data_IF_013721868748
#
_entry.id   IF_013721868748
#
_cell.length_a   1.000
_cell.length_b   1.000
_cell.length_c   1.000
_cell.angle_alpha   90.00
_cell.angle_beta   90.00
_cell.angle_gamma   90.00
#
_symmetry.space_group_name_H-M   'P 1'
#
loop_
_entity.id
_entity.type
_entity.pdbx_description
1 polymer ?
#
# COMPACT_ATOMS: atom_id res chain seq x y z
N UNK A 1 -30.35 -8.18 -26.87
CA UNK A 1 -30.30 -8.31 -25.99
C UNK A 1 -29.33 -7.92 -25.00
N UNK A 2 -28.78 -6.69 -24.97
CA UNK A 2 -27.28 -6.22 -24.53
C UNK A 2 -28.06 -5.94 -22.67
N UNK A 3 -26.97 -7.52 -22.48
CA UNK A 3 -26.42 -7.46 -20.77
C UNK A 3 -26.43 -6.00 -20.24
N UNK A 4 -27.22 -5.20 -19.13
CA UNK A 4 -27.27 -3.89 -18.71
C UNK A 4 -26.43 -4.38 -17.30
N UNK A 5 -24.87 -4.15 -17.66
CA UNK A 5 -24.08 -4.63 -16.65
C UNK A 5 -24.59 -3.57 -15.23
N UNK A 6 -24.48 -3.47 -14.74
CA UNK A 6 -24.94 -2.61 -13.02
C UNK A 6 -24.00 -1.30 -13.20
N UNK A 7 -24.19 -0.43 -13.40
CA UNK A 7 -23.01 0.69 -13.34
C UNK A 7 -22.25 0.35 -12.56
N UNK A 8 -22.63 0.18 -10.89
CA UNK A 8 -22.01 0.13 -9.95
C UNK A 8 -20.75 -1.00 -10.16
N UNK A 9 -20.75 -2.04 -10.93
CA UNK A 9 -19.92 -2.89 -10.84
C UNK A 9 -18.71 -2.64 -12.01
N UNK A 10 -19.23 -1.84 -12.86
CA UNK A 10 -18.39 -1.35 -13.97
C UNK A 10 -17.23 -0.30 -12.89
N UNK A 11 -17.97 0.58 -12.40
CA UNK A 11 -17.65 1.96 -11.45
C UNK A 11 -16.25 0.57 -10.31
N UNK A 12 -16.89 -0.44 -9.81
CA UNK A 12 -15.88 -0.63 -8.81
C UNK A 12 -14.62 -1.56 -9.84
N UNK A 13 -15.04 -2.56 -10.49
CA UNK A 13 -14.00 -2.80 -11.91
C UNK A 13 -12.57 -1.56 -12.25
N UNK A 14 -13.46 -0.81 -12.81
CA UNK A 14 -12.39 0.45 -12.98
C UNK A 14 -12.06 0.90 -11.90
N UNK A 15 -12.37 0.96 -10.75
CA UNK A 15 -11.56 1.71 -9.18
C UNK A 15 -10.64 0.36 -9.32
N UNK A 16 -10.84 -0.80 -9.27
CA UNK A 16 -9.81 -1.74 -8.75
C UNK A 16 -8.65 -1.79 -10.55
N UNK A 17 -8.89 -1.71 -11.21
CA UNK A 17 -7.93 -1.60 -12.51
C UNK A 17 -6.78 -0.08 -12.40
N UNK A 18 -7.36 1.06 -12.18
CA UNK A 18 -7.03 2.50 -11.65
C UNK A 18 -5.96 1.70 -10.19
N UNK A 19 -6.38 1.46 -9.32
CA UNK A 19 -5.75 0.86 -7.86
C UNK A 19 -4.71 -0.09 -8.77
N UNK A 20 -4.61 -0.90 -9.23
CA UNK A 20 -3.74 -2.06 -9.51
C UNK A 20 -2.55 -1.48 -10.31
N UNK A 21 -2.83 -0.50 -11.46
CA UNK A 21 -2.16 0.14 -12.30
C UNK A 21 -1.43 1.61 -11.27
N UNK A 22 -1.61 2.36 -10.56
CA UNK A 22 -1.12 2.38 -9.40
C UNK A 22 0.06 1.93 -8.69
N UNK A 23 -0.51 1.20 -8.51
CA UNK A 23 0.34 0.11 -7.18
C UNK A 23 1.93 -0.49 -8.77
N UNK A 24 1.32 -0.45 -9.71
CA UNK A 24 2.53 -0.89 -10.61
C UNK A 24 3.93 0.23 -10.49
N UNK A 25 3.12 1.50 -11.05
CA UNK A 25 3.87 2.50 -10.93
C UNK A 25 4.70 2.73 -9.87
N UNK A 26 3.98 2.92 -8.41
CA UNK A 26 4.81 2.78 -7.27
C UNK A 26 6.11 2.23 -6.71
N UNK A 27 5.46 0.77 -7.45
CA UNK A 27 6.57 -0.66 -7.44
C UNK A 27 7.58 -0.17 -8.39
N UNK A 28 6.92 0.34 -9.85
CA UNK A 28 8.27 0.36 -10.68
C UNK A 28 9.15 1.67 -10.20
N UNK A 29 8.38 2.68 -9.28
CA UNK A 29 9.01 3.41 -9.18
C UNK A 29 10.20 2.93 -7.92
N UNK A 30 9.49 2.71 -7.02
CA UNK A 30 10.45 1.96 -5.70
C UNK A 30 11.91 1.45 -6.12
N UNK A 31 11.97 0.43 -7.50
CA UNK A 31 12.69 -0.36 -7.81
C UNK A 31 13.97 0.61 -8.63
N UNK A 32 13.08 1.54 -9.43
CA UNK A 32 14.43 2.58 -9.89
C UNK A 32 14.85 3.54 -8.74
N UNK A 33 14.08 4.21 -7.83
CA UNK A 33 14.76 4.46 -6.68
C UNK A 33 15.64 3.80 -6.04
N UNK A 34 15.87 2.78 -5.83
CA UNK A 34 16.71 1.23 -5.38
C UNK A 34 17.85 1.47 -5.79
N UNK A 35 17.86 1.46 -7.08
CA UNK A 35 18.81 1.47 -8.08
C UNK A 35 19.55 2.81 -8.55
N UNK A 36 19.04 3.65 -7.69
CA UNK A 36 19.63 5.26 -8.17
C UNK A 36 19.96 5.50 -9.61
N UNK A 37 18.92 5.24 -10.07
CA UNK A 37 19.08 5.53 -11.89
C UNK A 37 19.19 7.27 -11.56
N UNK A 38 18.57 8.45 -10.75
CA UNK A 38 18.44 9.11 -10.93
C UNK A 38 18.39 10.96 -9.79
N UNK A 39 18.77 11.78 -10.34
CA UNK A 39 19.30 12.49 -8.88
C UNK A 39 17.80 12.91 -7.88
N UNK A 40 18.49 12.98 -6.72
CA UNK A 40 17.25 12.99 -5.52
C UNK A 40 15.83 14.16 -5.93
N UNK A 41 16.41 15.22 -6.11
CA UNK A 41 15.77 16.27 -6.94
C UNK A 41 14.43 15.99 -7.90
N UNK A 42 15.01 14.88 -8.61
CA UNK A 42 14.16 14.60 -9.84
C UNK A 42 13.15 13.44 -9.03
N UNK A 43 13.56 12.43 -8.40
CA UNK A 43 13.07 11.55 -7.77
C UNK A 43 12.09 12.03 -6.56
N UNK A 44 12.32 13.21 -5.85
CA UNK A 44 11.56 13.95 -4.86
C UNK A 44 10.46 14.08 -5.54
N UNK A 45 10.05 15.41 -7.17
CA UNK A 45 9.21 15.65 -7.87
C UNK A 45 8.32 14.30 -8.25
N UNK A 46 9.43 13.14 -8.01
CA UNK A 46 8.03 12.07 -9.02
C UNK A 46 7.26 11.80 -7.75
N UNK A 47 7.94 11.61 -6.09
CA UNK A 47 7.20 11.27 -5.12
C UNK A 47 6.05 11.78 -5.05
N UNK A 48 6.34 13.47 -4.91
CA UNK A 48 5.04 14.22 -4.68
C UNK A 48 3.97 14.41 -5.74
N UNK A 49 4.53 13.97 -7.34
CA UNK A 49 2.91 13.58 -8.16
C UNK A 49 2.35 12.08 -7.90
N UNK A 50 3.21 11.31 -7.53
CA UNK A 50 2.70 9.97 -7.26
C UNK A 50 2.08 10.11 -5.97
N UNK A 51 2.15 10.93 -4.88
CA UNK A 51 1.39 11.01 -3.37
C UNK A 51 0.42 11.43 -4.02
N UNK A 52 0.22 12.61 -4.63
CA UNK A 52 -1.18 13.30 -5.18
C UNK A 52 -2.22 12.43 -6.09
N UNK A 53 -1.52 11.71 -7.45
CA UNK A 53 -2.19 10.37 -7.99
C UNK A 53 -2.85 9.79 -6.92
N UNK A 54 -2.32 9.13 -6.21
CA UNK A 54 -2.88 7.94 -4.61
C UNK A 54 -3.91 8.79 -4.15
N UNK A 55 -3.54 9.64 -3.82
CA UNK A 55 -4.65 10.82 -3.00
C UNK A 55 -5.59 10.32 -3.81
N UNK A 56 -5.50 11.39 -5.29
CA UNK A 56 -6.74 11.66 -6.03
C UNK A 56 -7.61 10.01 -6.27
N UNK A 57 -6.89 8.82 -6.37
CA UNK A 57 -7.34 7.72 -6.63
C UNK A 57 -8.23 7.42 -5.34
N UNK A 58 -7.67 7.40 -3.99
CA UNK A 58 -8.88 6.91 -2.77
C UNK A 58 -10.01 8.59 -2.45
N UNK A 59 -9.85 9.41 -3.36
CA UNK A 59 -10.84 10.29 -3.73
C UNK A 59 -11.95 9.72 -4.44
N UNK A 60 -11.29 9.43 -5.38
CA UNK A 60 -12.21 8.62 -6.28
C UNK A 60 -13.04 7.26 -6.28
N UNK A 61 -13.23 6.91 -4.69
CA UNK A 61 -13.62 5.64 -4.44
C UNK A 61 -15.39 6.08 -3.95
N UNK A 62 -15.94 5.28 -5.07
CA UNK A 62 -18.01 5.83 -5.05
C UNK A 62 -18.07 5.91 -3.31
N UNK A 63 -18.73 6.64 -2.36
CA UNK A 63 -18.99 6.71 -0.92
C UNK A 63 -19.60 5.61 -0.85
N UNK A 64 -20.41 4.16 -1.56
CA UNK A 64 -20.95 2.79 -1.20
C UNK A 64 -19.75 2.10 -1.34
N UNK A 65 -18.80 2.71 -1.49
CA UNK A 65 -17.51 1.81 -1.57
C UNK A 65 -16.40 2.16 -0.17
N UNK A 66 -17.10 2.69 0.59
CA UNK A 66 -16.02 3.18 1.89
C UNK A 66 -16.40 1.79 2.88
N UNK A 67 -15.34 1.90 3.69
CA UNK A 67 -15.82 0.60 5.04
C UNK A 67 -16.35 1.58 6.13
N UNK A 68 -17.27 0.58 6.43
CA UNK A 68 -18.17 1.47 7.70
C UNK A 68 -18.65 0.29 8.48
N UNK A 69 -18.31 0.61 10.01
CA UNK A 69 -18.74 0.01 11.12
C UNK A 69 -20.25 -0.44 11.03
N UNK A 70 -21.21 0.23 10.18
CA UNK A 70 -22.42 -0.29 9.96
C UNK A 70 -22.45 -1.68 8.90
N UNK A 71 -21.67 -1.39 8.11
CA UNK A 71 -21.81 -2.33 6.84
C UNK A 71 -21.38 -3.60 7.21
N UNK A 72 -21.90 -4.24 8.48
CA UNK A 72 -22.09 -5.57 9.01
C UNK A 72 -22.40 -6.85 8.32
N UNK A 73 -23.04 -6.64 7.21
CA UNK A 73 -23.63 -7.52 6.51
C UNK A 73 -23.49 -8.20 5.27
N UNK A 74 -22.05 -7.81 4.75
CA UNK A 74 -21.90 -8.08 3.02
C UNK A 74 -21.26 -8.98 2.73
N UNK A 75 -20.50 -9.83 4.25
CA UNK A 75 -19.36 -10.63 4.05
C UNK A 75 -19.76 -12.15 4.38
N UNK A 76 -21.57 -12.36 4.06
CA UNK A 76 -22.04 -13.63 4.67
C UNK A 76 -22.86 -14.24 3.13
N UNK A 77 -21.82 -14.75 2.34
CA UNK A 77 -22.19 -16.23 1.45
C UNK A 77 -23.44 -15.98 0.21
N UNK A 78 -23.75 -15.11 -0.65
CA UNK A 78 -24.77 -14.79 -1.88
C UNK A 78 -24.63 -13.80 -2.50
N UNK A 79 -23.77 -12.54 -1.93
CA UNK A 79 -23.65 -11.48 -2.63
C UNK A 79 -22.42 -10.81 -2.91
N UNK A 80 -22.01 -11.41 -3.61
CA UNK A 80 -19.88 -10.97 -3.87
C UNK A 80 -19.84 -9.83 -4.41
N UNK A 81 -21.02 -8.79 -4.54
CA UNK A 81 -20.69 -7.14 -5.19
C UNK A 81 -21.11 -6.14 -4.21
N UNK A 82 -21.88 -6.08 -2.95
CA UNK A 82 -22.44 -5.01 -2.91
C UNK A 82 -21.22 -4.47 -1.59
N UNK A 83 -20.45 -5.12 -1.55
CA UNK A 83 -19.26 -4.08 -0.14
C UNK A 83 -18.09 -4.43 -0.89
N UNK A 84 -17.01 -3.44 -1.32
CA UNK A 84 -15.64 -3.99 -1.35
C UNK A 84 -14.79 -4.34 -0.56
N UNK A 85 -14.06 -6.07 -1.05
CA UNK A 85 -13.33 -6.52 0.05
C UNK A 85 -12.48 -5.58 0.86
N UNK A 86 -12.48 -6.03 2.64
CA UNK A 86 -11.41 -5.30 3.19
C UNK A 86 -10.14 -5.01 2.69
N UNK A 87 -9.63 -5.95 1.79
CA UNK A 87 -8.45 -5.85 0.50
C UNK A 87 -8.63 -4.92 -0.01
N UNK A 88 -9.44 -4.12 -0.54
CA UNK A 88 -9.46 -2.57 -1.06
C UNK A 88 -9.08 -1.55 -0.25
N UNK A 89 -9.28 -1.72 0.59
CA UNK A 89 -9.19 -0.56 1.82
C UNK A 89 -7.32 -0.92 2.18
N UNK A 90 -7.29 -1.94 2.93
CA UNK A 90 -6.05 -2.76 2.68
C UNK A 90 -4.85 -1.94 1.80
N UNK A 91 -5.33 -2.12 0.98
CA UNK A 91 -4.39 -2.02 -0.95
C UNK A 91 -3.80 -0.74 -0.84
N UNK A 92 -4.91 0.44 -0.50
CA UNK A 92 -4.90 1.69 -0.59
C UNK A 92 -3.41 2.63 0.47
N UNK A 93 -3.66 1.74 1.35
CA UNK A 93 -2.63 1.91 2.28
C UNK A 93 -1.29 1.30 2.37
N UNK A 94 -1.39 0.11 1.59
CA UNK A 94 0.04 -0.58 1.05
C UNK A 94 0.30 0.44 0.17
N UNK A 95 -0.22 0.99 -1.04
CA UNK A 95 0.25 2.70 -1.78
C UNK A 95 1.23 3.25 -0.73
N UNK A 96 0.98 4.03 0.32
CA UNK A 96 1.39 4.39 0.91
C UNK A 96 2.42 4.52 1.57
N UNK A 97 2.50 2.82 1.95
CA UNK A 97 3.72 2.30 3.23
C UNK A 97 5.03 2.19 1.48
N UNK A 98 4.45 1.48 0.66
CA UNK A 98 5.05 1.19 -0.47
C UNK A 98 6.24 2.75 -0.92
N UNK A 99 5.37 3.89 -1.19
CA UNK A 99 5.83 4.70 -1.36
C UNK A 99 6.95 5.66 -0.94
N UNK A 100 6.21 5.37 0.70
CA UNK A 100 7.10 6.19 1.84
C UNK A 100 8.55 5.19 2.01
N UNK A 101 8.38 3.93 1.89
CA UNK A 101 9.42 2.85 1.70
C UNK A 101 10.47 3.64 0.59
N UNK A 102 9.90 3.95 -0.35
CA UNK A 102 10.79 4.56 -1.77
C UNK A 102 11.45 6.20 -1.08
N UNK A 103 10.42 6.61 -0.67
CA UNK A 103 10.74 8.10 0.01
C UNK A 103 12.11 8.14 1.04
N UNK A 104 11.98 6.92 2.14
CA UNK A 104 13.22 6.47 2.94
C UNK A 104 14.66 6.14 2.29
N UNK A 105 14.62 5.69 0.84
CA UNK A 105 15.93 4.98 0.48
C UNK A 105 16.26 6.28 0.05
N UNK A 106 15.24 7.29 -0.75
CA UNK A 106 16.22 8.56 -1.62
C UNK A 106 16.23 9.62 -0.35
N UNK A 107 15.56 9.90 1.10
CA UNK A 107 15.88 10.93 1.82
C UNK A 107 16.89 10.79 2.54
N UNK A 108 16.96 9.12 2.98
CA UNK A 108 18.42 8.45 3.65
C UNK A 108 19.99 9.12 3.03
N UNK A 109 19.77 9.34 2.05
CA UNK A 109 21.29 9.61 1.13
C UNK A 109 21.55 11.01 1.11
N UNK A 110 20.62 12.11 1.62
CA UNK A 110 20.59 13.40 2.22
C UNK A 110 20.67 13.73 3.41
N UNK A 111 21.86 13.83 3.91
CA UNK A 111 21.56 14.75 4.97
C UNK A 111 21.10 15.78 5.40
N UNK A 112 20.67 16.64 4.71
CA UNK A 112 19.59 17.95 4.89
C UNK A 112 18.39 17.12 4.96
N UNK A 113 17.73 16.37 4.56
CA UNK A 113 16.19 15.86 4.54
C UNK A 113 15.99 14.92 5.86
N UNK A 114 17.03 15.14 6.95
CA UNK A 114 16.62 14.47 7.70
C UNK A 114 14.92 14.72 8.44
N UNK A 115 14.48 15.54 8.52
CA UNK A 115 12.90 15.62 8.71
C UNK A 115 12.29 14.88 7.54
N UNK A 116 12.44 14.82 6.17
CA UNK A 116 11.93 13.99 5.20
C UNK A 116 11.84 12.86 5.91
N UNK A 117 13.26 12.33 5.79
CA UNK A 117 13.27 10.95 6.78
C UNK A 117 11.91 10.65 8.03
N UNK A 118 11.79 11.60 8.78
CA UNK A 118 10.88 11.49 10.11
C UNK A 118 9.93 11.19 9.32
N UNK A 119 9.21 12.57 8.37
CA UNK A 119 8.17 12.23 7.92
C UNK A 119 7.46 11.16 6.96
N UNK A 120 8.41 10.86 6.27
CA UNK A 120 8.34 9.56 5.98
C UNK A 120 7.66 8.24 6.48
N UNK A 121 8.46 8.32 7.19
CA UNK A 121 8.56 7.19 8.37
C UNK A 121 7.16 7.07 9.11
N UNK A 122 6.81 8.18 10.06
CA UNK A 122 5.90 8.70 10.49
C UNK A 122 4.56 8.27 9.64
N UNK A 123 4.31 8.98 8.61
CA UNK A 123 3.20 8.65 7.23
C UNK A 123 3.24 6.92 7.43
N UNK A 124 4.49 6.18 7.46
CA UNK A 124 4.40 4.65 6.94
C UNK A 124 3.86 3.79 8.36
N UNK A 125 3.91 4.64 9.05
CA UNK A 125 3.41 3.63 10.34
C UNK A 125 2.09 4.22 10.64
N UNK A 126 1.48 5.28 9.91
CA UNK A 126 0.03 5.38 10.38
C UNK A 126 -0.43 4.64 9.48
N UNK A 127 -0.50 4.62 8.18
CA UNK A 127 -0.90 3.37 7.16
C UNK A 127 -0.60 2.23 7.26
N UNK A 128 0.17 1.60 8.16
CA UNK A 128 0.57 0.70 8.89
C UNK A 128 -0.36 -0.09 9.73
N UNK A 129 -0.46 1.06 10.74
CA UNK A 129 -1.56 1.31 11.82
C UNK A 129 -2.62 1.11 11.31
N UNK A 130 -3.51 1.54 10.06
CA UNK A 130 -4.82 1.49 9.60
C UNK A 130 -4.83 0.10 8.97
N UNK A 131 -4.11 -0.44 8.34
CA UNK A 131 -3.86 -2.11 8.01
C UNK A 131 -4.48 -2.71 9.32
N UNK A 132 -3.51 -2.36 10.64
CA UNK A 132 -3.81 -3.46 11.22
C UNK A 132 -4.86 -2.88 12.27
N UNK A 133 -5.81 -1.79 12.17
CA UNK A 133 -6.99 -1.88 12.51
C UNK A 133 -7.96 -2.22 11.51
N UNK A 134 -7.81 -2.11 10.37
CA UNK A 134 -8.88 -3.42 9.61
C UNK A 134 -8.66 -4.80 9.84
N UNK A 135 -7.42 -5.28 10.05
CA UNK A 135 -7.33 -6.55 10.55
C UNK A 135 -8.16 -7.00 11.82
N UNK A 136 -7.66 -6.49 12.51
CA UNK A 136 -7.96 -6.43 14.33
C UNK A 136 -9.64 -6.84 13.91
N UNK A 137 -10.09 -5.28 13.37
CA UNK A 137 -11.74 -5.46 13.47
C UNK A 137 -12.55 -6.89 12.80
N UNK A 138 -12.20 -7.02 11.44
CA UNK A 138 -12.15 -7.98 10.76
C UNK A 138 -12.10 -9.72 11.67
N UNK A 139 -10.83 -9.54 12.60
CA UNK A 139 -10.95 -10.90 13.16
C UNK A 139 -12.10 -10.67 14.25
N UNK A 140 -11.94 -9.60 14.92
CA UNK A 140 -12.90 -9.75 16.26
C UNK A 140 -14.33 -9.95 15.52
N UNK A 141 -14.99 -9.64 14.40
CA UNK A 141 -16.23 -9.90 13.87
C UNK A 141 -16.08 -11.03 12.67
N UNK A 142 -15.03 -11.94 12.98
CA UNK A 142 -15.13 -13.17 12.32
C UNK A 142 -15.38 -13.55 10.75
N UNK A 143 -14.27 -12.18 10.39
CA UNK A 143 -14.49 -12.25 8.90
C UNK A 143 -13.53 -12.97 8.13
N UNK A 144 -13.95 -13.84 7.34
CA UNK A 144 -12.96 -14.67 6.41
C UNK A 144 -12.19 -13.57 5.55
N UNK A 145 -10.69 -13.50 5.27
CA UNK A 145 -10.18 -12.31 4.91
C UNK A 145 -9.79 -13.33 3.53
N UNK A 146 -9.28 -12.81 2.29
CA UNK A 146 -8.53 -13.72 1.28
C UNK A 146 -6.92 -13.32 2.07
N UNK A 147 -6.28 -14.89 1.34
CA UNK A 147 -5.11 -14.77 1.76
C UNK A 147 -4.39 -13.27 1.01
N UNK A 148 -4.73 -13.10 0.80
CA UNK A 148 -3.58 -11.32 0.03
C UNK A 148 -3.76 -10.28 1.17
N UNK A 149 -4.77 -10.54 2.12
CA UNK A 149 -5.15 -9.98 3.26
C UNK A 149 -3.45 -10.09 4.01
N UNK A 150 -3.00 -10.95 4.09
CA UNK A 150 -1.73 -12.02 5.08
C UNK A 150 -0.77 -11.14 4.90
N UNK A 151 -0.63 -11.23 3.14
CA UNK A 151 0.69 -10.44 2.65
C UNK A 151 0.39 -8.67 3.22
N UNK A 152 -0.94 -8.05 3.29
CA UNK A 152 -1.07 -7.22 3.50
C UNK A 152 -0.71 -6.53 5.80
N UNK A 153 -1.38 -7.65 6.14
CA UNK A 153 -0.23 -8.10 7.43
C UNK A 153 0.62 -8.07 7.49
N UNK A 154 1.62 -8.56 6.94
CA UNK A 154 3.10 -9.18 7.08
C UNK A 154 3.85 -7.64 6.44
N UNK A 155 3.03 -6.94 5.47
CA UNK A 155 3.89 -5.44 5.12
C UNK A 155 3.95 -4.54 5.86
N UNK A 156 2.48 -4.51 6.67
CA UNK A 156 2.46 -3.73 8.27
C UNK A 156 3.43 -3.82 9.18
N UNK A 157 3.38 -5.58 9.25
CA UNK A 157 4.63 -5.45 10.81
C UNK A 157 5.87 -5.30 10.59
N UNK A 158 6.23 -5.81 9.18
CA UNK A 158 7.68 -4.83 8.53
C UNK A 158 7.91 -3.36 8.65
N UNK A 159 6.90 -2.88 8.28
CA UNK A 159 6.76 -1.63 8.42
C UNK A 159 6.97 -0.74 9.97
N UNK A 160 6.76 -1.83 10.91
CA UNK A 160 6.90 -1.05 12.92
C UNK A 160 7.77 -1.91 12.98
N UNK A 161 8.50 -2.79 12.15
CA UNK A 161 9.41 -3.26 13.06
C UNK A 161 10.85 -2.98 12.48
N UNK A 162 11.51 -2.45 10.77
CA UNK A 162 11.90 -2.02 10.34
C UNK A 162 12.58 -0.80 10.95
N UNK A 163 12.10 -0.32 12.06
CA UNK A 163 11.90 0.92 12.59
C UNK A 163 12.50 1.05 14.26
N UNK A 164 12.83 -0.64 14.92
CA UNK A 164 13.48 -0.85 15.87
C UNK A 164 15.31 -1.12 15.76
N UNK A 165 15.49 -1.01 14.37
CA UNK A 165 16.79 -1.05 14.27
C UNK A 165 17.97 0.35 13.62
N UNK A 166 18.74 0.26 13.80
CA UNK A 166 19.48 1.19 13.12
C UNK A 166 19.30 0.66 11.40
N UNK A 167 19.13 1.41 10.63
CA UNK A 167 19.34 1.07 9.18
C UNK A 167 20.93 0.83 8.78
N UNK A 168 20.82 -0.41 8.93
CA UNK A 168 22.25 -1.46 8.77
C UNK A 168 21.56 -2.62 8.15
N UNK A 169 22.02 -2.62 6.79
CA UNK A 169 22.49 -3.21 5.70
C UNK A 169 21.73 -3.54 4.26
N UNK A 170 22.44 -2.61 3.49
CA UNK A 170 22.42 -2.70 1.88
C UNK A 170 22.17 -4.57 1.94
N UNK A 171 20.55 -4.84 0.97
CA UNK A 171 20.21 -6.07 0.66
C UNK A 171 21.15 -6.84 -0.58
N UNK A 172 22.19 -6.04 -0.88
CA UNK A 172 22.88 -5.84 -1.95
C UNK A 172 24.27 -6.40 -1.79
N UNK A 173 24.57 -7.06 -0.71
CA UNK A 173 25.72 -7.84 -0.49
C UNK A 173 25.10 -9.07 0.23
N UNK A 174 24.34 -10.11 -0.57
CA UNK A 174 24.29 -11.74 -0.50
C UNK A 174 25.31 -11.98 -1.14
N UNK A 175 26.25 -11.88 -0.92
CA UNK A 175 27.78 -12.86 -1.74
C UNK A 175 26.99 -14.64 -1.49
N UNK A 176 26.68 -14.99 -2.64
CA UNK A 176 26.08 -16.53 -2.08
C UNK A 176 27.59 -16.90 -1.77
N UNK A 177 28.15 -17.47 -0.87
CA UNK A 177 29.04 -18.46 -1.20
C UNK A 177 28.40 -19.61 -1.02
N UNK A 178 28.61 -20.28 -2.48
CA UNK A 178 28.26 -21.83 -2.72
C UNK A 178 29.83 -22.39 -2.44
N UNK A 179 29.86 -22.39 -1.26
CA UNK A 179 31.29 -23.63 -0.90
C UNK A 179 30.62 -24.25 0.70
N UNK A 180 29.24 -25.05 0.37
CA UNK A 180 29.23 -25.81 1.41
C UNK A 180 27.87 -26.63 0.46
N UNK A 181 28.49 -27.61 0.37
CA UNK A 181 27.73 -28.60 -0.56
C UNK A 181 27.86 -29.32 -1.55
#
# INVERSE_FOLDING_TARGET
>A
MEADIPRGLLDMWAYILRTAAARRRVLHFAFRASNQDQSIEHLSTEIAVLQADIEELIAALPQRFHFHTDNEFFITTDSALSSPPPTTNALRHNLFISLGRAALLIFSRDSTRKDCVVQARSSRIAHALAISGIIKEGLERHIIFDPHIGIQSYVALESTIDLSGPLSKNPAKNHFDSSSF
#
